data_IF_085002941324
#
_entry.id   IF_085002941324
#
_cell.length_a   1.000
_cell.length_b   1.000
_cell.length_c   1.000
_cell.angle_alpha   90.00
_cell.angle_beta   90.00
_cell.angle_gamma   90.00
#
_symmetry.space_group_name_H-M   'P 1'
#
loop_
_entity.id
_entity.type
_entity.pdbx_description
1 polymer ?
#
# COMPACT_ATOMS: atom_id res chain seq x y z
N UNK A 1 2.00 -22.73 20.53
CA UNK A 1 0.96 -22.90 19.27
C UNK A 1 1.98 -23.17 18.09
N UNK A 2 1.28 -23.86 17.12
CA UNK A 2 1.85 -23.86 15.81
C UNK A 2 1.15 -23.07 15.03
N UNK A 3 1.55 -22.17 14.23
CA UNK A 3 0.74 -21.03 13.42
C UNK A 3 1.26 -21.88 11.83
N UNK A 4 0.14 -22.03 10.83
CA UNK A 4 0.29 -22.57 9.55
C UNK A 4 0.40 -21.51 8.92
N UNK A 5 2.06 -21.66 8.20
CA UNK A 5 2.15 -20.35 7.20
C UNK A 5 1.06 -20.18 5.94
N UNK A 6 0.66 -21.51 5.56
CA UNK A 6 0.03 -21.91 4.07
C UNK A 6 -1.29 -21.51 4.61
N UNK A 7 -1.50 -20.85 5.88
CA UNK A 7 -3.19 -20.57 6.36
C UNK A 7 -3.04 -18.95 6.06
N UNK A 8 -2.07 -18.40 6.59
CA UNK A 8 -1.29 -16.90 6.53
C UNK A 8 -1.39 -16.65 5.21
N UNK A 9 -0.83 -17.45 4.11
CA UNK A 9 -0.82 -16.95 2.72
C UNK A 9 -2.13 -17.37 1.64
N UNK A 10 -3.05 -18.09 2.09
CA UNK A 10 -4.16 -18.27 1.82
C UNK A 10 -5.14 -17.14 2.04
N UNK A 11 -5.09 -16.86 3.01
CA UNK A 11 -5.64 -15.24 3.75
C UNK A 11 -4.91 -13.74 2.74
N UNK A 12 -3.62 -13.92 2.58
CA UNK A 12 -3.11 -12.43 1.88
C UNK A 12 -3.31 -12.54 0.46
N UNK A 13 -3.51 -14.20 -0.43
CA UNK A 13 -3.69 -14.18 -1.53
C UNK A 13 -5.37 -13.73 -1.92
N UNK A 14 -6.37 -14.07 -1.02
CA UNK A 14 -7.45 -13.84 -1.16
C UNK A 14 -7.75 -12.14 -0.87
N UNK A 15 -7.14 -12.30 0.22
CA UNK A 15 -7.22 -10.20 0.84
C UNK A 15 -6.37 -9.96 -0.26
N UNK A 16 -5.48 -10.02 -1.25
CA UNK A 16 -4.83 -9.21 -2.49
C UNK A 16 -6.11 -8.92 -3.58
N UNK A 17 -6.42 -10.27 -3.76
CA UNK A 17 -7.14 -10.14 -4.88
C UNK A 17 -8.81 -9.47 -4.77
N UNK A 18 -9.07 -9.41 -3.17
CA UNK A 18 -10.51 -8.52 -3.21
C UNK A 18 -10.30 -7.00 -3.41
N UNK A 19 -8.92 -6.69 -2.74
CA UNK A 19 -7.99 -5.44 -3.34
C UNK A 19 -8.06 -5.00 -4.59
N UNK A 20 -7.54 -5.70 -5.26
CA UNK A 20 -7.90 -5.79 -6.55
C UNK A 20 -8.69 -5.19 -7.46
N UNK A 21 -9.80 -6.13 -6.92
CA UNK A 21 -11.15 -6.12 -7.18
C UNK A 21 -12.60 -5.10 -6.59
N UNK A 22 -11.77 -4.15 -5.93
CA UNK A 22 -12.04 -2.87 -5.27
C UNK A 22 -13.26 -3.31 -4.21
N UNK A 23 -12.86 -4.79 -3.32
CA UNK A 23 -13.86 -5.23 -2.50
C UNK A 23 -13.23 -4.87 -1.31
N UNK A 24 -12.92 -3.44 -0.89
CA UNK A 24 -12.14 -3.26 0.05
C UNK A 24 -12.13 -3.68 1.92
N UNK A 25 -13.81 -3.75 2.29
CA UNK A 25 -13.80 -4.12 3.59
C UNK A 25 -13.52 -5.67 3.53
N UNK A 26 -13.86 -6.32 2.77
CA UNK A 26 -13.35 -8.24 2.98
C UNK A 26 -12.20 -8.20 2.22
N UNK A 27 -11.84 -7.12 2.10
CA UNK A 27 -10.15 -7.40 1.94
C UNK A 27 -9.20 -7.01 3.45
N UNK A 28 -9.49 -6.09 3.68
CA UNK A 28 -9.51 -5.49 5.19
C UNK A 28 -9.47 -6.68 6.12
N UNK A 29 -10.70 -7.50 5.95
CA UNK A 29 -11.00 -8.49 7.19
C UNK A 29 -9.72 -9.87 6.77
N UNK A 30 -9.75 -9.54 5.71
CA UNK A 30 -8.47 -11.01 5.12
C UNK A 30 -6.83 -10.63 5.71
N UNK A 31 -6.73 -9.46 5.35
CA UNK A 31 -5.45 -9.15 5.82
C UNK A 31 -4.80 -8.89 6.45
N UNK A 32 -5.92 -8.58 7.82
CA UNK A 32 -6.11 -8.40 9.36
C UNK A 32 -5.99 -10.06 9.80
N UNK A 33 -6.38 -10.96 9.49
CA UNK A 33 -6.50 -12.59 9.70
C UNK A 33 -4.89 -12.87 9.23
N UNK A 34 -4.51 -12.31 8.05
CA UNK A 34 -2.92 -12.82 7.74
C UNK A 34 -1.90 -11.76 8.93
N UNK A 35 -2.31 -10.98 9.39
CA UNK A 35 -1.12 -10.28 10.49
C UNK A 35 -1.30 -11.37 11.43
N UNK A 36 -2.15 -11.30 11.83
CA UNK A 36 -2.80 -11.94 13.41
C UNK A 36 -2.15 -13.63 13.53
N UNK A 37 -2.25 -14.53 12.25
CA UNK A 37 -1.60 -15.57 11.57
C UNK A 37 -0.25 -15.44 11.44
N UNK A 38 0.61 -14.52 11.35
CA UNK A 38 1.64 -14.45 11.00
C UNK A 38 2.81 -13.09 11.29
N UNK A 39 2.66 -12.49 12.44
CA UNK A 39 2.66 -11.11 12.88
C UNK A 39 4.13 -10.64 12.96
N UNK A 40 5.30 -11.48 12.44
CA UNK A 40 6.86 -11.63 12.18
C UNK A 40 6.90 -12.20 10.85
N UNK A 41 6.24 -12.06 9.89
CA UNK A 41 6.42 -12.75 8.68
C UNK A 41 7.10 -11.16 7.74
N UNK A 42 8.42 -12.22 7.23
CA UNK A 42 9.29 -11.13 6.11
C UNK A 42 8.88 -10.72 5.12
N UNK A 43 7.27 -10.83 4.52
CA UNK A 43 6.79 -10.37 4.03
C UNK A 43 5.39 -9.49 4.62
N UNK A 44 5.52 -9.30 5.55
CA UNK A 44 4.20 -8.33 6.35
C UNK A 44 4.19 -6.69 5.59
N UNK A 45 5.14 -6.54 5.23
CA UNK A 45 5.31 -5.36 4.57
C UNK A 45 3.92 -5.07 2.81
N UNK A 46 4.12 -6.59 2.75
CA UNK A 46 3.27 -6.81 1.25
C UNK A 46 1.82 -6.34 1.77
N UNK A 47 1.16 -7.40 3.15
CA UNK A 47 0.36 -7.18 3.46
C UNK A 47 -0.28 -5.94 4.23
N UNK A 48 0.85 -5.72 4.96
CA UNK A 48 0.25 -3.55 5.41
C UNK A 48 -0.24 -2.66 4.20
N UNK A 49 0.91 -3.28 2.85
CA UNK A 49 0.63 -2.30 1.94
C UNK A 49 -0.81 -2.12 1.05
N UNK A 50 -0.87 -3.83 1.30
CA UNK A 50 -2.48 -4.11 0.74
C UNK A 50 -3.54 -3.47 1.27
N UNK A 51 -3.33 -3.81 2.92
CA UNK A 51 -4.56 -2.85 3.81
C UNK A 51 -4.54 -1.77 3.45
N UNK A 52 -3.24 -0.73 3.92
CA UNK A 52 -2.97 0.57 3.41
C UNK A 52 -4.03 1.39 2.04
N UNK A 53 -3.42 0.44 0.42
CA UNK A 53 -4.48 0.66 0.03
C UNK A 53 -6.05 0.27 -0.31
N UNK A 54 -6.61 -0.38 0.55
CA UNK A 54 -7.73 -0.89 0.77
C UNK A 54 -8.51 -0.06 1.50
N UNK A 55 -7.58 0.26 2.30
CA UNK A 55 -8.26 1.87 3.82
C UNK A 55 -8.11 2.94 2.82
N UNK A 56 -7.43 3.56 1.81
CA UNK A 56 -7.00 4.86 0.91
C UNK A 56 -8.44 4.55 -0.24
N UNK A 57 -9.02 3.16 -0.79
CA UNK A 57 -10.06 2.67 -1.34
C UNK A 57 -11.30 3.17 -0.69
N UNK A 58 -11.61 3.30 0.82
CA UNK A 58 -12.19 3.58 1.10
C UNK A 58 -12.44 5.26 1.92
N UNK A 59 -11.43 5.81 1.41
CA UNK A 59 -10.67 7.40 2.18
C UNK A 59 -10.56 7.40 3.69
N UNK A 60 -10.44 6.25 4.17
CA UNK A 60 -9.88 6.49 5.51
C UNK A 60 -8.87 6.38 5.37
N UNK A 61 -7.76 7.76 5.31
CA UNK A 61 -6.82 8.36 5.15
C UNK A 61 -5.84 8.47 5.82
N UNK A 62 -6.49 8.43 7.64
CA UNK A 62 -5.26 8.38 8.56
C UNK A 62 -4.97 7.04 8.94
N UNK A 63 -5.84 6.02 9.27
CA UNK A 63 -5.36 4.11 9.35
C UNK A 63 -4.58 4.33 8.04
N UNK A 64 -4.61 4.39 7.20
CA UNK A 64 -4.41 4.18 5.82
C UNK A 64 -2.70 4.75 5.55
N UNK A 65 -2.73 6.17 6.54
CA UNK A 65 -1.47 6.68 6.73
C UNK A 65 -0.41 5.39 7.77
N UNK A 66 -1.06 5.62 8.62
CA UNK A 66 -0.63 4.64 10.12
C UNK A 66 -0.35 3.49 9.55
N UNK A 67 -0.69 2.77 8.98
CA UNK A 67 -0.56 0.87 7.96
C UNK A 67 0.32 1.48 7.38
N UNK A 68 0.56 1.98 6.26
CA UNK A 68 1.57 2.04 5.49
C UNK A 68 2.95 2.66 5.99
N UNK A 69 2.99 3.64 6.88
CA UNK A 69 4.12 3.76 8.01
C UNK A 69 5.14 2.70 8.41
N UNK A 70 3.70 1.67 8.91
CA UNK A 70 4.09 0.42 9.32
C UNK A 70 5.07 -0.92 8.88
N UNK A 71 4.80 -0.98 6.95
CA UNK A 71 4.84 -1.54 6.02
C UNK A 71 6.31 -1.21 5.57
N UNK A 72 6.90 0.95 5.95
CA UNK A 72 7.89 1.43 5.46
C UNK A 72 9.01 0.78 6.37
N UNK A 73 8.37 0.65 7.20
CA UNK A 73 9.45 0.35 8.93
C UNK A 73 9.95 -1.09 9.01
N UNK A 74 9.43 -2.07 7.64
CA UNK A 74 9.83 -3.49 7.64
C UNK A 74 10.79 -3.34 6.91
N UNK A 75 12.17 -4.60 7.19
CA UNK A 75 13.40 -3.96 6.91
C UNK A 75 13.67 -4.70 5.55
N UNK A 76 12.43 -5.57 5.31
CA UNK A 76 12.56 -6.20 3.85
C UNK A 76 11.60 -5.33 2.90
N UNK A 77 11.28 -4.08 3.49
CA UNK A 77 10.22 -3.28 2.49
C UNK A 77 10.62 -2.59 1.16
N UNK A 78 9.83 -3.10 0.14
CA UNK A 78 10.47 -2.65 -1.22
C UNK A 78 9.48 -1.42 -1.84
N UNK A 79 9.88 -0.84 -3.12
CA UNK A 79 9.50 0.29 -3.47
C UNK A 79 8.11 0.44 -3.39
N UNK A 80 6.66 -0.62 -3.13
CA UNK A 80 5.78 -0.48 -3.11
C UNK A 80 5.04 0.80 -1.92
N UNK A 81 5.65 0.14 -0.69
CA UNK A 81 4.84 0.91 0.42
C UNK A 81 5.19 2.08 0.58
N UNK A 82 6.60 3.17 -0.20
CA UNK A 82 6.82 3.68 -0.15
C UNK A 82 6.11 5.01 -0.90
N UNK A 83 6.05 4.41 -2.36
CA UNK A 83 4.83 5.08 -3.42
C UNK A 83 3.33 5.39 -3.17
N UNK A 84 2.87 4.48 -2.34
CA UNK A 84 1.67 4.03 -1.58
C UNK A 84 1.58 5.39 -0.41
N UNK A 85 2.81 5.13 0.48
CA UNK A 85 2.85 6.35 1.65
C UNK A 85 3.06 7.81 1.19
N UNK A 86 3.53 7.79 -0.11
CA UNK A 86 3.66 9.62 -0.83
C UNK A 86 2.28 9.59 -1.61
N UNK A 87 1.28 8.85 -2.05
CA UNK A 87 0.36 8.71 -2.88
C UNK A 87 -0.70 9.49 -1.36
N UNK A 88 -0.72 8.26 -0.21
CA UNK A 88 -1.61 8.60 1.23
C UNK A 88 -1.69 10.24 1.13
N UNK A 89 0.18 10.35 1.35
CA UNK A 89 0.46 11.81 1.85
C UNK A 89 -0.04 13.12 1.14
N UNK A 90 -0.07 13.04 0.15
CA UNK A 90 -0.67 13.91 -1.09
C UNK A 90 -2.19 14.11 -1.40
N UNK A 91 -2.55 12.77 -1.04
CA UNK A 91 -4.41 12.96 -0.55
C UNK A 91 -4.66 13.41 0.49
N UNK A 92 -3.96 13.32 1.63
CA UNK A 92 -4.45 13.66 3.16
C UNK A 92 -3.54 15.36 3.23
N UNK A 93 -3.44 15.91 1.64
CA UNK A 93 -2.87 17.40 1.83
C UNK A 93 -1.82 17.96 2.65
N UNK A 94 -0.64 16.75 3.02
CA UNK A 94 0.50 16.92 3.85
C UNK A 94 1.55 17.12 3.22
N UNK A 95 1.40 18.48 2.33
CA UNK A 95 2.62 18.68 1.43
C UNK A 95 4.14 18.26 1.55
N UNK A 96 4.25 18.75 2.83
CA UNK A 96 6.12 18.72 3.06
C UNK A 96 5.99 17.68 3.48
N UNK A 97 5.04 16.66 4.14
CA UNK A 97 5.46 15.19 4.21
C UNK A 97 5.75 14.28 2.76
N UNK A 98 4.55 14.94 2.01
CA UNK A 98 4.08 14.34 0.44
C UNK A 98 5.47 14.28 -0.20
N UNK A 99 6.21 15.63 -0.15
CA UNK A 99 7.56 15.92 -1.03
C UNK A 99 8.65 15.08 -0.53
N UNK A 100 8.66 14.71 1.26
CA UNK A 100 9.74 14.21 1.70
C UNK A 100 9.44 12.74 1.39
N UNK A 101 8.50 12.23 1.64
CA UNK A 101 8.19 10.53 0.78
C UNK A 101 8.27 10.64 -0.63
N UNK A 102 8.04 11.45 -1.36
CA UNK A 102 8.81 11.70 -2.60
C UNK A 102 10.28 11.20 -3.01
N UNK A 103 10.59 12.46 -2.09
CA UNK A 103 12.44 12.19 -1.81
C UNK A 103 12.77 10.84 -1.74
N UNK A 104 12.08 10.26 -0.63
CA UNK A 104 12.57 8.97 -0.19
C UNK A 104 12.59 7.61 -1.19
N UNK A 105 10.74 8.13 -2.04
CA UNK A 105 10.84 7.00 -3.34
C UNK A 105 11.44 7.27 -4.47
N UNK A 106 12.12 8.39 -4.90
CA UNK A 106 13.53 8.50 -6.08
C UNK A 106 14.64 8.66 -5.45
N UNK A 107 15.10 8.02 -3.99
CA UNK A 107 16.28 7.56 -3.75
C UNK A 107 16.27 6.04 -4.18
N UNK A 108 14.66 4.95 -3.48
CA UNK A 108 14.73 3.67 -3.71
C UNK A 108 14.82 3.90 -5.79
N UNK A 109 14.13 3.64 -5.90
CA UNK A 109 13.90 4.20 -7.76
C UNK A 109 13.69 5.52 -8.31
N UNK A 110 14.78 5.91 -8.90
CA UNK A 110 14.94 7.51 -9.38
C UNK A 110 14.43 7.64 -10.68
N UNK A 111 13.95 6.36 -11.74
CA UNK A 111 13.46 6.79 -12.27
C UNK A 111 11.64 5.92 -12.59
N UNK A 112 11.49 6.14 -11.21
CA UNK A 112 10.04 5.72 -10.91
C UNK A 112 8.95 6.97 -11.73
N UNK A 113 8.24 5.91 -12.16
CA UNK A 113 6.93 6.84 -13.41
C UNK A 113 5.33 6.45 -13.03
N UNK A 114 4.37 7.09 -13.33
CA UNK A 114 3.00 6.85 -13.31
C UNK A 114 3.22 5.29 -14.10
N UNK A 115 3.57 5.32 -15.16
CA UNK A 115 3.44 3.93 -15.90
C UNK A 115 4.09 2.54 -14.87
N UNK A 116 5.25 2.77 -13.80
CA UNK A 116 6.11 1.73 -13.15
C UNK A 116 4.49 1.32 -12.21
N UNK A 117 4.03 2.47 -11.70
CA UNK A 117 3.35 2.20 -10.77
C UNK A 117 1.76 2.11 -10.79
N UNK A 118 1.94 2.24 -12.17
CA UNK A 118 0.43 1.56 -13.09
C UNK A 118 0.65 -0.10 -13.02
N UNK A 119 2.02 -0.47 -13.26
CA UNK A 119 2.28 -2.39 -13.41
C UNK A 119 2.31 -2.61 -12.36
N UNK A 120 2.65 -1.84 -10.70
CA UNK A 120 2.70 -2.83 -9.40
C UNK A 120 1.18 -2.63 -9.11
N UNK A 121 0.27 -1.92 -9.45
CA UNK A 121 -1.14 -1.94 -9.32
C UNK A 121 -1.92 -2.37 -10.01
N UNK A 122 -2.32 -3.61 -10.70
CA UNK A 122 -2.90 -3.98 -12.02
C UNK A 122 -4.36 -4.06 -10.82
N UNK A 123 -4.95 -2.32 -10.41
CA UNK A 123 -6.50 -2.18 -10.05
C UNK A 123 -7.12 -2.05 -11.20
N UNK A 124 -8.34 -3.67 -11.00
CA UNK A 124 -9.89 -3.29 -11.59
C UNK A 124 -10.62 -1.87 -11.55
N UNK A 125 -10.39 -1.20 -10.63
CA UNK A 125 -11.27 -0.10 -10.17
C UNK A 125 -10.24 1.27 -10.93
N UNK A 126 -10.46 1.65 -12.23
CA UNK A 126 -10.07 2.85 -12.84
C UNK A 126 -10.00 4.07 -11.34
N UNK A 127 -11.20 4.55 -10.68
CA UNK A 127 -11.46 5.60 -9.85
C UNK A 127 -10.53 4.79 -8.89
N UNK A 128 -9.78 4.19 -8.19
CA UNK A 128 -8.76 4.05 -7.27
C UNK A 128 -7.88 4.52 -7.70
N UNK A 129 -7.57 3.88 -8.72
CA UNK A 129 -6.10 4.01 -9.22
C UNK A 129 -5.77 5.62 -9.68
N UNK A 130 -6.73 5.91 -10.15
CA UNK A 130 -6.82 7.78 -10.46
C UNK A 130 -6.12 8.05 -9.42
N UNK A 131 -7.06 7.78 -8.15
CA UNK A 131 -7.10 8.55 -6.68
C UNK A 131 -5.43 8.28 -6.67
N UNK A 132 -4.90 6.75 -6.75
CA UNK A 132 -3.70 7.00 -6.31
C UNK A 132 -2.67 7.64 -6.52
N UNK A 133 -2.85 7.35 -8.15
CA UNK A 133 -1.91 8.30 -9.08
C UNK A 133 -2.15 9.80 -8.90
N UNK A 134 -3.39 10.50 -8.20
CA UNK A 134 -3.17 11.97 -8.71
C UNK A 134 -2.29 12.17 -6.97
N UNK A 135 -3.06 11.43 -6.25
CA UNK A 135 -1.69 11.54 -4.38
C UNK A 135 -0.68 11.83 -5.09
N UNK A 136 0.24 10.87 -5.91
CA UNK A 136 1.25 11.00 -6.43
C UNK A 136 1.63 12.12 -7.08
N UNK A 137 1.04 12.52 -7.98
CA UNK A 137 0.91 14.22 -8.33
C UNK A 137 0.94 14.72 -7.67
N UNK A 138 0.35 15.06 -7.19
CA UNK A 138 0.41 15.81 -5.15
C UNK A 138 1.60 16.15 -4.66
N UNK A 139 1.98 14.54 -4.72
CA UNK A 139 3.59 14.68 -4.03
C UNK A 139 4.36 14.69 -4.67
N UNK A 140 4.60 15.07 -5.89
CA UNK A 140 5.60 15.76 -7.19
C UNK A 140 6.10 14.37 -7.89
N UNK A 141 5.40 13.51 -7.68
CA UNK A 141 6.20 12.55 -8.97
C UNK A 141 6.76 12.94 -10.26
N UNK A 142 8.17 12.55 -11.13
CA UNK A 142 8.09 13.07 -12.09
C UNK A 142 7.35 12.96 -13.31
N UNK A 143 7.11 13.85 -14.07
CA UNK A 143 7.09 13.55 -15.50
C UNK A 143 7.48 12.48 -16.30
#
# INVERSE_FOLDING_TARGET
MSYNPSYAHAHLGLGTALMFAGKWSPAIENLDRTIRLSPHDPLLWIVLTAKSMALLGLRQLEEAEETVRQATRQPTAELSPYAVLAAILGQSKKDAEAQQAMVDLLRIKPDVSISHIEQIFPFRDKENLAYLIEGLRIAGIPH
#
